data_IF_649148251568
#
_entry.id   IF_649148251568
#
_cell.length_a   1.000
_cell.length_b   1.000
_cell.length_c   1.000
_cell.angle_alpha   90.00
_cell.angle_beta   90.00
_cell.angle_gamma   90.00
#
_symmetry.space_group_name_H-M   'P 1'
#
loop_
_entity.id
_entity.type
_entity.pdbx_description
1 polymer ?
#
# COMPACT_ATOMS: atom_id res chain seq x y z
N UNK A 1 -23.47 21.07 -46.79
CA UNK A 1 -22.86 21.26 -45.46
C UNK A 1 -22.77 19.73 -44.72
N UNK A 2 -21.84 18.81 -44.09
CA UNK A 2 -21.71 17.64 -43.97
C UNK A 2 -21.47 17.80 -42.54
N UNK A 3 -22.54 16.62 -41.83
CA UNK A 3 -22.47 16.55 -40.56
C UNK A 3 -21.04 15.77 -40.36
N UNK A 4 -20.12 16.16 -39.12
CA UNK A 4 -18.89 15.15 -38.78
C UNK A 4 -19.79 14.45 -37.77
N UNK A 5 -19.52 13.18 -38.36
CA UNK A 5 -19.42 12.08 -37.15
C UNK A 5 -18.84 12.66 -35.98
N UNK A 6 -18.90 13.07 -34.73
CA UNK A 6 -17.93 12.35 -33.64
C UNK A 6 -17.32 11.43 -33.51
N UNK A 7 -16.40 11.01 -34.01
CA UNK A 7 -16.32 9.39 -33.46
C UNK A 7 -15.62 9.35 -31.85
N UNK A 8 -16.31 8.58 -30.97
CA UNK A 8 -16.39 8.19 -29.66
C UNK A 8 -14.89 7.57 -29.55
N UNK A 9 -14.17 7.74 -28.61
CA UNK A 9 -12.90 7.05 -28.55
C UNK A 9 -13.11 5.95 -28.33
N UNK A 10 -13.10 5.04 -28.79
CA UNK A 10 -12.88 3.23 -28.63
C UNK A 10 -12.30 2.86 -27.06
N UNK A 11 -13.33 2.74 -26.23
CA UNK A 11 -12.86 1.87 -24.80
C UNK A 11 -11.60 1.43 -24.66
N UNK A 12 -10.65 1.34 -24.30
CA UNK A 12 -9.11 0.70 -23.81
C UNK A 12 -9.95 -0.79 -22.83
N UNK A 13 -10.72 -1.21 -23.07
CA UNK A 13 -11.59 -1.99 -21.89
C UNK A 13 -10.51 -3.01 -21.77
N UNK A 14 -9.90 -3.03 -20.48
CA UNK A 14 -9.41 -4.26 -19.99
C UNK A 14 -7.79 -4.00 -20.50
N UNK A 15 -7.49 -2.59 -20.47
CA UNK A 15 -6.18 -2.69 -20.44
C UNK A 15 -5.77 -2.86 -19.02
N UNK A 16 -5.82 -2.54 -18.11
CA UNK A 16 -5.67 -2.65 -16.98
C UNK A 16 -5.09 -4.40 -16.54
N UNK A 17 -6.09 -5.30 -17.07
CA UNK A 17 -5.85 -6.57 -16.90
C UNK A 17 -4.64 -6.86 -17.36
N UNK A 18 -4.63 -6.54 -18.55
CA UNK A 18 -3.24 -7.00 -19.73
C UNK A 18 -1.90 -6.95 -18.98
N UNK A 19 -2.11 -5.67 -17.84
CA UNK A 19 -0.65 -5.65 -17.31
C UNK A 19 -0.36 -5.74 -16.08
N UNK A 20 -1.43 -6.02 -15.38
CA UNK A 20 -1.11 -6.44 -13.89
C UNK A 20 -0.84 -7.01 -13.42
N UNK A 21 -0.72 -8.38 -14.23
CA UNK A 21 -0.11 -10.03 -13.45
C UNK A 21 1.55 -9.54 -13.93
N UNK A 22 1.86 -8.68 -14.95
CA UNK A 22 3.58 -8.70 -14.46
C UNK A 22 3.89 -7.30 -14.30
N UNK A 23 3.69 -6.48 -13.39
CA UNK A 23 3.91 -5.61 -13.02
C UNK A 23 3.81 -6.34 -11.71
N UNK A 24 2.71 -6.94 -11.25
CA UNK A 24 2.74 -7.83 -10.04
C UNK A 24 4.45 -8.62 -9.84
N UNK A 25 4.28 -9.41 -10.42
CA UNK A 25 5.20 -9.95 -10.46
C UNK A 25 6.58 -9.68 -10.61
N UNK A 26 7.15 -8.65 -11.70
CA UNK A 26 8.18 -8.26 -11.48
C UNK A 26 8.36 -7.17 -10.46
N UNK A 27 7.14 -6.36 -9.44
CA UNK A 27 7.55 -5.71 -8.58
C UNK A 27 7.93 -6.74 -7.26
N UNK A 28 7.00 -7.71 -7.08
CA UNK A 28 7.30 -8.29 -6.13
C UNK A 28 9.01 -9.48 -6.49
N UNK A 29 9.45 -9.50 -7.64
CA UNK A 29 10.23 -10.08 -8.01
C UNK A 29 11.55 -9.39 -7.49
N UNK A 30 11.45 -8.21 -8.02
CA UNK A 30 11.87 -7.16 -7.64
C UNK A 30 12.38 -6.82 -5.93
N UNK A 31 11.41 -6.85 -4.81
CA UNK A 31 11.56 -7.07 -3.57
C UNK A 31 12.08 -7.95 -2.94
N UNK A 32 11.78 -9.23 -3.59
CA UNK A 32 12.55 -10.80 -2.91
C UNK A 32 14.27 -10.50 -3.42
N UNK A 33 14.30 -9.99 -4.26
CA UNK A 33 16.20 -9.70 -5.05
C UNK A 33 16.65 -8.68 -3.92
N UNK A 34 16.26 -7.97 -3.69
CA UNK A 34 16.74 -6.59 -2.37
C UNK A 34 16.13 -6.70 -1.24
N UNK A 35 16.11 -7.87 -0.97
CA UNK A 35 15.96 -8.57 0.64
C UNK A 35 17.07 -7.90 1.58
N UNK A 36 17.85 -7.60 1.11
CA UNK A 36 19.32 -7.43 1.89
C UNK A 36 18.70 -5.82 2.03
N UNK A 37 18.30 -5.17 1.48
CA UNK A 37 17.55 -3.61 1.68
C UNK A 37 16.98 -3.24 3.06
N UNK A 38 16.23 -4.45 3.54
CA UNK A 38 15.10 -4.77 4.41
C UNK A 38 16.02 -5.34 6.00
N UNK A 39 17.10 -6.06 5.77
CA UNK A 39 18.11 -6.08 7.19
C UNK A 39 18.42 -5.21 8.31
N UNK A 40 17.72 -5.42 8.98
CA UNK A 40 17.65 -5.10 10.16
C UNK A 40 19.38 -4.09 10.94
N UNK A 41 19.89 -3.22 10.95
CA UNK A 41 21.26 -2.96 11.08
C UNK A 41 21.77 -3.38 12.53
N UNK A 42 22.68 -4.21 12.86
CA UNK A 42 23.27 -4.55 14.24
C UNK A 42 22.55 -3.56 15.63
N UNK A 43 22.77 -2.32 15.24
CA UNK A 43 22.18 -1.50 16.15
C UNK A 43 21.20 -0.81 16.11
N UNK A 44 20.41 -1.48 15.41
CA UNK A 44 18.66 -0.85 15.33
C UNK A 44 17.94 -0.63 16.60
N UNK A 45 18.49 -1.13 17.82
CA UNK A 45 18.12 -0.21 19.23
C UNK A 45 19.02 0.15 20.11
N UNK A 46 20.30 1.01 19.58
CA UNK A 46 20.30 2.32 19.76
C UNK A 46 19.69 3.46 19.77
N UNK A 47 19.30 4.50 20.34
CA UNK A 47 18.77 5.41 20.21
C UNK A 47 18.63 6.45 19.17
N UNK A 48 19.40 6.90 18.56
CA UNK A 48 20.15 7.43 17.24
C UNK A 48 20.03 6.36 15.70
N UNK A 49 19.29 5.05 15.82
CA UNK A 49 19.15 4.52 14.94
C UNK A 49 17.88 5.21 14.00
N UNK A 50 17.64 5.48 12.33
CA UNK A 50 16.69 5.91 11.82
C UNK A 50 15.73 5.21 11.34
N UNK A 51 14.42 5.54 12.17
CA UNK A 51 13.46 4.55 12.59
C UNK A 51 13.06 4.25 11.31
N UNK A 52 12.94 5.49 9.84
CA UNK A 52 12.19 5.90 8.71
C UNK A 52 13.06 5.00 7.95
N UNK A 53 14.64 5.28 8.17
CA UNK A 53 15.30 4.53 6.37
C UNK A 53 15.75 2.90 7.27
N UNK A 54 14.97 2.04 8.57
CA UNK A 54 15.28 0.74 8.91
C UNK A 54 14.31 -0.03 9.10
N UNK A 55 13.29 0.49 9.74
CA UNK A 55 12.41 -0.27 10.88
C UNK A 55 10.99 0.08 9.98
N UNK A 56 11.11 1.16 9.27
CA UNK A 56 9.62 1.98 8.50
C UNK A 56 9.63 0.63 7.27
N UNK A 57 11.16 0.29 6.54
CA UNK A 57 11.05 -0.09 5.16
C UNK A 57 10.39 -1.36 5.44
N UNK A 58 10.51 -2.41 6.64
CA UNK A 58 10.34 -3.68 6.77
C UNK A 58 9.06 -3.48 7.56
N UNK A 59 8.82 -2.62 7.94
CA UNK A 59 7.11 -2.69 8.78
C UNK A 59 6.51 -2.78 7.37
N UNK A 60 6.54 -1.78 6.63
CA UNK A 60 5.87 -1.50 5.04
C UNK A 60 5.93 -2.76 4.22
N UNK A 61 7.48 -3.70 4.36
CA UNK A 61 7.18 -4.61 3.89
C UNK A 61 6.35 -6.07 3.89
N UNK A 62 6.32 -6.35 5.16
CA UNK A 62 5.31 -7.11 6.20
C UNK A 62 4.11 -6.40 5.54
N UNK A 63 3.69 -5.11 6.32
CA UNK A 63 1.76 -5.01 5.81
C UNK A 63 1.53 -4.93 4.53
N UNK A 64 1.71 -4.63 3.52
CA UNK A 64 2.09 -4.68 1.78
C UNK A 64 2.17 -6.38 1.69
N UNK A 65 3.19 -6.90 2.15
CA UNK A 65 3.03 -8.35 1.56
C UNK A 65 1.99 -9.13 2.41
N UNK A 66 1.27 -8.78 3.53
CA UNK A 66 0.40 -9.53 4.01
C UNK A 66 -0.80 -9.15 3.50
N UNK A 67 -1.07 -8.36 2.89
CA UNK A 67 -1.99 -7.99 1.78
C UNK A 67 -2.19 -8.47 0.71
N UNK A 68 -1.26 -8.38 0.10
CA UNK A 68 -0.62 -9.02 -1.72
C UNK A 68 -1.03 -10.98 -1.14
N UNK A 69 -0.80 -11.16 -0.28
CA UNK A 69 -0.83 -12.94 -0.09
C UNK A 69 -2.71 -12.98 0.33
N UNK A 70 -3.09 -11.83 0.85
CA UNK A 70 -4.77 -12.14 1.07
C UNK A 70 -5.37 -11.67 -0.26
N UNK A 71 -4.61 -11.47 -1.00
CA UNK A 71 -5.15 -10.79 -2.19
C UNK A 71 -5.10 -11.90 -3.16
N UNK A 72 -4.14 -12.77 -3.06
CA UNK A 72 -3.92 -13.56 -4.27
C UNK A 72 -4.12 -14.99 -4.20
N UNK A 73 -4.27 -15.76 -4.99
CA UNK A 73 -5.09 -17.22 -5.05
C UNK A 73 -3.59 -17.85 -4.35
N UNK A 74 -4.08 -18.97 -3.34
CA UNK A 74 -2.84 -19.85 -2.70
C UNK A 74 -1.73 -20.55 -3.71
N UNK A 75 -2.17 -21.12 -4.66
CA UNK A 75 -1.65 -21.69 -6.22
C UNK A 75 -0.51 -20.55 -6.41
N UNK A 76 -0.84 -19.26 -6.57
CA UNK A 76 -0.48 -18.60 -7.30
C UNK A 76 1.38 -18.36 -6.79
N UNK A 77 2.53 -18.11 -7.22
CA UNK A 77 3.56 -17.90 -7.20
C UNK A 77 3.72 -16.56 -6.52
N UNK A 78 3.04 -15.42 -6.79
CA UNK A 78 3.15 -14.36 -5.80
C UNK A 78 2.30 -14.33 -4.57
N UNK A 79 1.51 -15.41 -4.71
CA UNK A 79 1.57 -15.40 -2.88
C UNK A 79 2.26 -16.54 -2.13
N UNK A 80 3.35 -17.12 -2.62
CA UNK A 80 4.01 -17.64 -2.13
C UNK A 80 5.41 -16.62 -1.69
N UNK A 81 5.44 -15.96 -2.82
CA UNK A 81 6.73 -15.18 -2.48
C UNK A 81 6.33 -14.01 -1.64
N UNK A 82 5.09 -13.35 -1.41
CA UNK A 82 4.63 -12.56 -0.34
C UNK A 82 4.69 -13.10 0.71
N UNK A 83 4.21 -14.42 0.61
CA UNK A 83 4.36 -15.56 2.86
C UNK A 83 6.17 -15.36 3.18
N UNK A 84 6.80 -15.22 1.99
CA UNK A 84 8.26 -15.37 1.91
C UNK A 84 9.34 -14.43 2.56
N UNK A 85 8.20 -13.20 2.12
CA UNK A 85 8.85 -12.03 2.61
C UNK A 85 8.12 -11.34 3.68
N UNK A 86 7.18 -11.60 3.94
CA UNK A 86 6.65 -11.81 5.27
C UNK A 86 7.51 -12.50 6.47
N UNK A 87 7.85 -13.74 6.34
CA UNK A 87 8.66 -15.08 7.12
C UNK A 87 9.95 -13.94 7.29
N UNK A 88 10.06 -13.55 6.46
CA UNK A 88 11.69 -12.66 6.28
C UNK A 88 11.98 -11.47 7.05
N UNK A 89 10.67 -10.80 6.84
CA UNK A 89 10.42 -9.15 7.85
C UNK A 89 10.28 -9.95 9.52
N UNK A 90 9.64 -11.69 9.94
CA UNK A 90 9.15 -12.00 10.73
C UNK A 90 10.33 -12.24 11.64
N UNK A 91 11.25 -12.55 10.57
CA UNK A 91 12.98 -13.27 10.91
C UNK A 91 14.03 -12.62 11.75
N UNK A 92 13.38 -11.25 10.78
CA UNK A 92 14.46 -9.77 10.96
C UNK A 92 14.35 -8.98 12.75
N UNK A 93 13.09 -9.44 12.91
CA UNK A 93 12.64 -8.51 14.35
C UNK A 93 12.22 -9.98 15.48
N UNK A 94 13.23 -11.08 15.33
CA UNK A 94 13.45 -12.11 16.22
C UNK A 94 12.17 -12.75 16.42
N UNK A 95 11.04 -13.09 15.60
CA UNK A 95 10.03 -13.93 16.25
C UNK A 95 9.12 -12.38 17.29
N UNK A 96 9.54 -11.08 17.40
CA UNK A 96 9.05 -10.34 17.67
C UNK A 96 9.54 -9.60 19.22
N UNK A 97 10.34 -10.33 19.74
CA UNK A 97 11.44 -10.06 20.39
C UNK A 97 11.80 -8.62 20.62
N UNK A 98 12.53 -8.62 19.39
CA UNK A 98 13.11 -6.80 18.95
C UNK A 98 12.06 -6.00 18.88
N UNK A 99 10.94 -6.15 18.78
CA UNK A 99 9.58 -4.75 18.88
C UNK A 99 9.35 -4.77 20.35
N UNK A 100 9.26 -6.19 20.89
CA UNK A 100 9.26 -6.00 22.75
C UNK A 100 10.31 -5.34 23.26
N UNK A 101 11.35 -5.17 22.70
CA UNK A 101 12.37 -4.50 23.21
C UNK A 101 12.16 -2.99 23.12
N UNK A 102 11.86 -2.39 21.93
CA UNK A 102 11.80 -1.22 21.23
C UNK A 102 10.74 -0.40 22.06
N UNK A 103 9.27 -1.77 22.26
CA UNK A 103 7.89 -1.02 23.08
C UNK A 103 8.37 -1.22 24.76
N UNK A 104 9.57 -1.37 25.13
CA UNK A 104 10.09 -1.05 26.57
C UNK A 104 11.51 -0.37 26.91
N UNK A 105 11.54 0.23 25.60
CA UNK A 105 12.68 1.25 25.55
C UNK A 105 11.74 2.39 25.30
N UNK A 106 10.90 2.54 24.60
CA UNK A 106 9.74 3.95 23.92
C UNK A 106 8.54 3.47 24.29
N UNK A 107 7.68 3.18 25.19
CA UNK A 107 6.82 3.11 25.57
C UNK A 107 5.38 4.23 25.17
N UNK A 108 6.06 5.21 24.33
CA UNK A 108 5.72 6.18 24.19
C UNK A 108 5.64 6.78 22.40
N UNK A 109 6.48 5.29 21.79
CA UNK A 109 5.96 5.62 20.84
C UNK A 109 4.79 4.11 20.25
N UNK A 110 4.20 4.95 18.76
CA UNK A 110 3.31 3.89 18.54
C UNK A 110 4.25 3.30 17.44
N UNK A 111 5.23 3.43 16.75
CA UNK A 111 6.12 2.62 15.75
C UNK A 111 5.93 1.13 15.77
N UNK A 112 6.50 0.37 17.01
CA UNK A 112 6.72 -0.67 17.51
C UNK A 112 5.29 -1.97 17.14
N UNK A 113 4.23 -0.73 17.74
CA UNK A 113 3.08 -1.37 17.85
C UNK A 113 2.62 -1.26 16.41
N UNK A 114 2.31 -0.68 15.34
CA UNK A 114 2.27 -0.34 13.99
C UNK A 114 2.60 -1.82 13.09
N UNK A 115 4.39 -1.57 13.05
CA UNK A 115 5.12 -2.71 13.02
C UNK A 115 4.52 -4.47 13.09
N UNK A 116 4.07 -4.16 14.25
CA UNK A 116 3.49 -5.37 15.23
C UNK A 116 2.36 -5.99 14.66
N UNK A 117 1.51 -4.74 14.07
CA UNK A 117 0.36 -5.15 13.87
C UNK A 117 -0.14 -5.77 12.53
N UNK A 118 1.16 -5.25 11.81
CA UNK A 118 1.19 -6.04 10.28
C UNK A 118 1.19 -7.40 10.53
N UNK A 119 2.76 -8.08 11.54
CA UNK A 119 2.60 -9.59 11.84
C UNK A 119 1.53 -9.99 12.13
N UNK A 120 0.19 -9.32 13.09
CA UNK A 120 -0.40 -10.10 13.91
C UNK A 120 -1.61 -10.45 13.20
N UNK A 121 -1.75 -9.22 11.85
CA UNK A 121 -2.61 -9.44 10.64
C UNK A 121 -2.22 -11.04 9.79
N UNK A 122 -0.95 -11.07 9.86
CA UNK A 122 -0.86 -12.29 9.21
C UNK A 122 -0.86 -13.32 10.08
N UNK A 123 -1.29 -13.66 11.42
CA UNK A 123 -1.56 -14.33 12.32
C UNK A 123 0.20 -15.31 12.97
N UNK A 124 0.84 -14.10 12.93
CA UNK A 124 2.57 -14.19 13.35
C UNK A 124 2.07 -13.21 14.99
N UNK A 125 2.62 -14.20 15.60
CA UNK A 125 2.31 -13.52 17.31
C UNK A 125 3.56 -13.75 18.02
N UNK A 126 3.71 -13.04 19.41
CA UNK A 126 4.54 -12.65 20.04
C UNK A 126 3.77 -12.20 21.38
N UNK A 127 3.36 -13.54 22.74
CA UNK A 127 2.76 -13.09 23.71
C UNK A 127 3.10 -12.13 24.66
N UNK A 128 4.77 -12.25 24.60
CA UNK A 128 5.63 -10.74 25.63
C UNK A 128 5.23 -9.73 25.07
N UNK A 129 4.90 -9.35 23.63
CA UNK A 129 4.74 -8.09 23.18
C UNK A 129 3.31 -7.67 23.39
N UNK A 130 2.50 -8.79 23.33
CA UNK A 130 1.03 -8.65 23.16
C UNK A 130 0.62 -8.43 24.51
N UNK A 131 1.30 -9.04 26.02
CA UNK A 131 1.19 -8.83 27.18
C UNK A 131 1.40 -7.15 27.70
N UNK A 132 2.36 -6.67 27.06
CA UNK A 132 2.97 -5.39 27.30
C UNK A 132 1.96 -4.19 26.93
N UNK A 133 2.27 -4.45 25.34
CA UNK A 133 0.80 -3.79 24.53
C UNK A 133 -0.42 -3.76 25.11
N UNK A 134 -1.15 -4.47 25.38
CA UNK A 134 -2.43 -4.55 26.47
C UNK A 134 -2.18 -4.08 27.77
N UNK A 135 -1.11 -3.77 28.41
CA UNK A 135 -0.53 -2.63 29.85
C UNK A 135 -1.01 -1.10 29.16
N UNK A 136 0.22 -0.96 28.05
CA UNK A 136 -0.01 0.17 27.61
C UNK A 136 -1.16 0.73 26.63
N UNK A 137 -2.21 -0.02 26.05
CA UNK A 137 -3.31 0.54 25.79
C UNK A 137 -4.41 0.80 26.96
N UNK A 138 -4.09 0.51 28.20
CA UNK A 138 -4.88 1.01 29.39
C UNK A 138 -4.62 2.26 29.74
N UNK A 139 -3.28 2.93 29.47
CA UNK A 139 -2.50 3.84 30.39
C UNK A 139 -3.30 5.31 29.22
N UNK A 140 -3.67 6.40 30.26
CA UNK A 140 -4.11 7.49 29.57
C UNK A 140 -3.09 8.07 29.10
N UNK A 141 -1.90 7.81 28.89
CA UNK A 141 -0.65 7.96 28.03
C UNK A 141 -0.90 7.76 26.73
N UNK A 142 -1.06 6.28 26.27
CA UNK A 142 -1.62 5.87 25.29
C UNK A 142 -2.88 6.38 25.15
N UNK A 143 -3.81 6.61 25.45
CA UNK A 143 -5.09 6.84 24.70
C UNK A 143 -5.35 8.26 24.84
N UNK A 144 -3.63 9.18 25.03
CA UNK A 144 -4.10 10.79 24.81
C UNK A 144 -2.68 11.21 23.62
N UNK A 145 -2.05 10.01 23.34
CA UNK A 145 -0.93 10.40 22.27
C UNK A 145 -1.04 11.68 21.34
N UNK A 146 -0.63 12.87 21.51
CA UNK A 146 -0.80 14.12 20.55
C UNK A 146 -0.08 13.12 19.19
N UNK A 147 -0.96 12.98 18.07
CA UNK A 147 -0.93 12.84 16.60
C UNK A 147 -1.96 13.35 15.53
N UNK A 148 -1.34 13.42 14.62
CA UNK A 148 -2.68 14.00 13.58
C UNK A 148 -3.56 12.64 13.22
N UNK A 149 -4.82 13.26 13.01
CA UNK A 149 -6.26 12.27 13.03
C UNK A 149 -6.05 10.55 12.17
N UNK A 150 -5.26 10.98 11.19
CA UNK A 150 -4.72 9.91 10.00
C UNK A 150 -3.99 8.42 11.10
N UNK A 151 -2.62 9.17 11.52
CA UNK A 151 -2.05 8.14 12.25
C UNK A 151 -2.66 7.56 13.72
N UNK A 152 -3.78 7.90 14.21
CA UNK A 152 -4.31 7.75 15.08
C UNK A 152 -5.58 6.83 14.67
N UNK A 153 -5.90 6.83 13.43
CA UNK A 153 -6.44 5.75 12.93
C UNK A 153 -5.59 4.62 11.84
N UNK A 154 -4.30 4.81 12.15
CA UNK A 154 -3.82 4.14 11.59
C UNK A 154 -3.27 2.90 13.41
N UNK A 155 -2.90 3.81 14.55
CA UNK A 155 -3.33 2.98 15.92
C UNK A 155 -4.32 2.58 16.15
N UNK A 156 -5.74 3.07 15.57
CA UNK A 156 -7.19 1.83 16.20
C UNK A 156 -6.98 0.91 14.98
N UNK A 157 -6.67 0.66 13.51
CA UNK A 157 -6.28 -0.04 12.93
C UNK A 157 -5.18 -1.43 13.68
N UNK A 158 -4.38 -0.92 13.88
CA UNK A 158 -3.47 -1.70 14.94
C UNK A 158 -3.55 -2.26 16.01
N UNK A 159 -4.47 -1.55 17.03
CA UNK A 159 -4.84 -2.38 18.05
C UNK A 159 -6.52 -3.52 17.52
N UNK A 160 -6.85 -3.28 16.43
CA UNK A 160 -8.08 -3.87 16.23
C UNK A 160 -7.09 -5.36 15.76
N UNK A 161 -5.98 -5.43 15.64
CA UNK A 161 -5.19 -6.94 14.71
C UNK A 161 -4.37 -7.29 15.61
N UNK A 162 -4.27 -6.43 16.61
CA UNK A 162 -3.17 -6.97 18.14
C UNK A 162 -4.54 -7.69 18.82
N UNK A 163 -5.59 -7.42 19.08
CA UNK A 163 -6.63 -7.77 19.69
C UNK A 163 -7.18 -6.74 20.58
N UNK A 164 -6.48 -5.77 20.90
CA UNK A 164 -6.49 -4.62 21.71
C UNK A 164 -7.74 -4.16 21.75
N UNK A 165 -8.43 -3.31 22.99
CA UNK A 165 -9.50 -3.13 22.69
C UNK A 165 -9.28 -1.59 22.33
N UNK A 166 -10.45 -0.59 21.28
CA UNK A 166 -9.73 0.34 20.55
C UNK A 166 -9.52 1.31 21.88
N UNK A 167 -8.60 2.26 22.04
CA UNK A 167 -8.08 3.62 22.48
C UNK A 167 -9.17 4.63 22.41
N UNK A 168 -10.27 5.00 21.29
CA UNK A 168 -10.70 5.54 20.63
C UNK A 168 -11.92 5.24 20.02
N UNK A 169 -13.09 6.31 19.46
CA UNK A 169 -14.01 6.19 18.55
C UNK A 169 -13.70 6.43 17.16
N UNK A 170 -13.66 4.99 16.13
CA UNK A 170 -12.59 5.53 15.33
C UNK A 170 -13.26 6.30 14.18
N UNK A 171 -15.00 6.55 14.32
CA UNK A 171 -15.74 7.99 13.58
C UNK A 171 -15.32 8.77 14.13
N UNK A 172 -15.59 9.01 15.19
CA UNK A 172 -14.73 10.60 15.84
C UNK A 172 -13.57 10.93 15.52
N UNK A 173 -12.55 9.86 15.17
CA UNK A 173 -11.37 10.18 14.42
C UNK A 173 -11.26 10.14 13.39
N UNK A 174 -11.92 9.41 12.52
CA UNK A 174 -12.14 10.25 10.98
C UNK A 174 -12.62 11.11 10.52
N UNK A 175 -13.84 11.93 11.52
CA UNK A 175 -14.13 12.98 10.99
C UNK A 175 -13.22 14.07 11.31
N UNK A 176 -12.06 14.17 12.04
CA UNK A 176 -11.18 14.77 12.09
C UNK A 176 -10.04 14.77 11.54
N UNK A 177 -10.30 13.76 10.05
CA UNK A 177 -9.37 13.98 9.19
C UNK A 177 -9.60 15.02 7.98
N UNK A 178 -8.34 15.15 6.52
CA UNK A 178 -8.57 16.10 6.06
C UNK A 178 -10.07 15.07 5.18
N UNK A 179 -10.03 13.62 5.14
CA UNK A 179 -11.02 12.96 4.07
C UNK A 179 -12.59 12.62 4.32
N UNK A 180 -12.25 12.75 6.08
CA UNK A 180 -13.87 12.74 6.61
C UNK A 180 -14.46 13.96 6.83
N UNK A 181 -13.72 15.19 6.76
CA UNK A 181 -13.99 16.69 6.60
C UNK A 181 -14.66 16.61 5.31
N UNK A 182 -14.41 15.77 4.24
CA UNK A 182 -14.88 16.02 2.96
C UNK A 182 -14.41 17.40 2.34
N UNK A 183 -13.06 17.34 2.48
CA UNK A 183 -12.42 18.70 2.53
C UNK A 183 -12.33 19.07 0.94
N UNK A 184 -12.10 20.40 0.79
CA UNK A 184 -12.30 21.15 -0.78
C UNK A 184 -11.53 20.02 -1.78
N UNK A 185 -11.36 19.50 -2.90
CA UNK A 185 -10.88 18.54 -3.43
C UNK A 185 -9.92 19.02 -4.35
N UNK A 186 -9.60 20.06 -4.49
CA UNK A 186 -8.91 21.31 -5.25
C UNK A 186 -7.58 21.75 -4.35
N UNK A 187 -7.65 21.15 -2.63
CA UNK A 187 -6.32 21.76 -1.96
C UNK A 187 -5.51 20.14 -2.14
N UNK A 188 -5.84 19.07 -2.86
CA UNK A 188 -5.00 18.09 -2.48
C UNK A 188 -3.44 18.36 -3.02
N UNK A 189 -2.61 18.05 -2.02
CA UNK A 189 -1.32 18.02 -2.54
C UNK A 189 -0.53 16.66 -1.75
N UNK A 190 0.29 16.33 -1.90
CA UNK A 190 1.33 15.12 -1.85
C UNK A 190 0.89 15.42 -0.67
N UNK A 191 1.51 15.64 0.69
CA UNK A 191 1.02 15.28 1.83
C UNK A 191 -0.49 14.87 2.79
N UNK A 192 -1.72 15.41 1.78
CA UNK A 192 -3.09 15.31 2.16
C UNK A 192 -3.38 14.29 1.32
N UNK A 193 -2.58 13.64 0.33
CA UNK A 193 -2.21 12.54 -0.08
C UNK A 193 -2.37 11.52 -0.24
N UNK A 194 -1.19 11.39 0.49
CA UNK A 194 -0.64 10.36 1.63
C UNK A 194 -1.38 10.26 2.88
N UNK A 195 -1.85 11.31 3.44
CA UNK A 195 -2.59 11.16 4.41
C UNK A 195 -4.05 10.57 4.27
N UNK A 196 -4.46 10.84 2.73
CA UNK A 196 -5.86 10.65 2.85
C UNK A 196 -6.04 8.94 2.26
N UNK A 197 -4.94 8.36 1.84
CA UNK A 197 -5.05 7.18 0.97
C UNK A 197 -4.47 6.27 2.84
N UNK A 198 -3.96 6.44 3.52
CA UNK A 198 -3.95 5.44 4.78
C UNK A 198 -4.54 5.83 5.19
N UNK A 199 -5.69 6.75 5.50
CA UNK A 199 -6.75 7.27 5.72
C UNK A 199 -7.85 6.07 5.66
N UNK A 200 -7.74 5.88 4.31
CA UNK A 200 -8.44 4.55 3.38
C UNK A 200 -7.93 3.17 3.94
N UNK A 201 -6.91 3.14 4.28
CA UNK A 201 -6.20 1.60 4.13
C UNK A 201 -6.66 1.70 5.54
N UNK A 202 -6.69 2.40 6.53
CA UNK A 202 -6.84 1.71 8.05
C UNK A 202 -8.04 1.85 8.40
N UNK A 203 -9.10 2.23 7.41
CA UNK A 203 -10.61 2.01 7.66
C UNK A 203 -11.25 0.89 7.69
N UNK A 204 -10.61 0.53 6.06
CA UNK A 204 -10.95 -0.72 5.71
C UNK A 204 -10.25 -2.17 5.78
N UNK A 205 -9.38 -1.46 6.69
CA UNK A 205 -8.44 -3.02 7.45
C UNK A 205 -7.63 -2.94 5.80
N UNK A 206 -7.07 -2.22 5.03
CA UNK A 206 -5.99 -2.60 4.12
C UNK A 206 -6.80 -3.46 2.99
N UNK A 207 -7.89 -2.86 2.87
CA UNK A 207 -9.08 -3.39 1.53
C UNK A 207 -9.40 -4.63 1.99
N UNK A 208 -9.30 -5.53 3.15
CA UNK A 208 -10.41 -6.41 4.06
C UNK A 208 -11.33 -6.17 4.11
N UNK A 209 -11.78 -5.40 4.30
CA UNK A 209 -13.37 -4.74 4.94
C UNK A 209 -13.70 -3.96 4.02
N UNK A 210 -13.69 -3.46 3.21
CA UNK A 210 -14.27 -2.07 1.94
C UNK A 210 -15.67 -1.68 2.32
N UNK A 211 -16.65 -2.62 3.46
CA UNK A 211 -17.95 -1.85 3.59
C UNK A 211 -17.42 -1.08 4.72
N UNK A 212 -16.82 -1.02 5.53
CA UNK A 212 -16.33 0.19 6.43
C UNK A 212 -16.37 1.58 6.21
N UNK A 213 -16.32 1.47 4.64
CA UNK A 213 -16.23 2.87 3.82
C UNK A 213 -17.32 3.78 4.29
N UNK A 214 -17.54 5.18 4.94
CA UNK A 214 -18.90 5.69 4.58
C UNK A 214 -19.24 6.09 2.92
N UNK A 215 -20.56 5.99 3.04
CA UNK A 215 -20.90 6.01 2.00
C UNK A 215 -21.04 7.94 1.06
N UNK A 216 -20.69 8.77 1.93
CA UNK A 216 -20.34 9.93 1.47
C UNK A 216 -18.89 9.97 1.81
N UNK A 217 -17.81 9.53 2.16
CA UNK A 217 -16.39 9.43 1.49
C UNK A 217 -16.43 8.49 0.59
N UNK A 218 -16.98 7.43 0.23
CA UNK A 218 -17.09 6.60 -1.37
C UNK A 218 -17.21 7.35 -2.30
N UNK A 219 -18.67 8.21 -2.06
CA UNK A 219 -18.97 8.78 -3.17
C UNK A 219 -17.75 10.17 -3.54
N UNK A 220 -17.44 10.75 -2.41
CA UNK A 220 -16.67 11.67 -2.67
C UNK A 220 -15.48 11.30 -3.48
N UNK A 221 -14.71 10.43 -2.97
CA UNK A 221 -13.98 9.28 -3.30
C UNK A 221 -13.92 9.14 -4.74
N UNK A 222 -14.86 8.50 -5.40
CA UNK A 222 -15.09 7.90 -6.70
C UNK A 222 -15.39 9.21 -7.58
N UNK A 223 -15.52 10.67 -7.06
CA UNK A 223 -15.75 11.64 -8.05
C UNK A 223 -13.71 12.36 -8.08
N UNK A 224 -13.45 12.40 -7.51
CA UNK A 224 -12.04 13.07 -7.31
C UNK A 224 -10.87 12.23 -7.48
N UNK A 225 -11.18 10.68 -7.28
CA UNK A 225 -9.69 9.77 -7.85
C UNK A 225 -9.24 10.25 -8.99
N UNK A 226 -10.33 10.36 -10.30
CA UNK A 226 -9.94 10.43 -11.73
C UNK A 226 -9.21 11.68 -12.01
N UNK A 227 -9.25 13.15 -11.52
CA UNK A 227 -8.29 14.05 -11.64
C UNK A 227 -6.99 14.06 -10.76
N UNK A 228 -7.18 13.52 -9.63
CA UNK A 228 -5.88 13.58 -8.58
C UNK A 228 -5.07 12.44 -9.52
N UNK A 229 -5.39 11.25 -9.60
CA UNK A 229 -4.31 10.10 -10.27
C UNK A 229 -4.36 10.70 -11.91
N UNK A 230 -4.61 11.84 -12.43
CA UNK A 230 -4.34 12.44 -13.70
C UNK A 230 -3.31 13.15 -13.20
N UNK A 231 -3.25 14.29 -12.51
CA UNK A 231 -2.50 15.20 -11.23
C UNK A 231 -1.30 14.13 -11.14
N UNK A 232 -0.92 13.02 -10.36
CA UNK A 232 0.03 12.66 -10.33
C UNK A 232 0.62 12.04 -11.25
N UNK A 233 -0.07 11.55 -12.60
CA UNK A 233 0.52 11.04 -13.81
C UNK A 233 1.52 11.80 -14.46
N UNK A 234 0.74 13.32 -14.59
CA UNK A 234 1.66 14.56 -15.19
C UNK A 234 2.34 14.63 -14.42
N UNK A 235 2.36 14.63 -13.41
CA UNK A 235 3.55 15.44 -12.13
C UNK A 235 4.72 14.37 -12.22
N UNK A 236 4.13 13.30 -12.87
CA UNK A 236 5.53 11.77 -12.72
C UNK A 236 5.62 11.36 -10.85
N UNK A 237 4.17 11.93 -10.19
CA UNK A 237 4.41 11.04 -8.44
C UNK A 237 3.89 9.69 -8.49
N UNK A 238 4.72 8.51 -8.70
CA UNK A 238 4.72 7.42 -9.38
C UNK A 238 4.00 6.53 -7.76
N UNK A 239 4.43 6.80 -6.69
CA UNK A 239 4.26 6.23 -5.50
C UNK A 239 3.16 6.49 -5.21
N UNK A 240 2.87 7.81 -5.08
CA UNK A 240 1.03 8.33 -4.97
C UNK A 240 -0.12 7.82 -5.86
N UNK A 241 0.76 7.84 -7.33
CA UNK A 241 -0.55 7.92 -8.25
C UNK A 241 -0.74 5.78 -7.87
N UNK A 242 0.43 4.60 -7.61
CA UNK A 242 0.06 3.68 -6.90
C UNK A 242 -0.87 3.51 -5.85
N UNK A 243 -0.51 4.57 -4.70
CA UNK A 243 -1.22 4.48 -3.83
C UNK A 243 -2.97 4.85 -3.80
N UNK A 244 -3.21 5.64 -5.12
CA UNK A 244 -4.64 5.96 -5.78
C UNK A 244 -5.09 5.31 -5.77
N UNK A 245 -4.26 4.17 -6.55
CA UNK A 245 -4.98 3.01 -7.86
C UNK A 245 -5.43 1.68 -6.49
N UNK A 246 -4.75 1.82 -5.35
CA UNK A 246 -4.52 1.21 -4.00
C UNK A 246 -6.01 1.72 -3.89
N UNK A 247 -6.33 2.48 -3.39
CA UNK A 247 -7.47 3.03 -2.95
C UNK A 247 -8.64 2.93 -3.95
N UNK A 248 -8.21 3.04 -5.30
CA UNK A 248 -9.39 2.50 -5.93
C UNK A 248 -10.14 1.30 -5.78
N UNK A 249 -9.10 0.75 -5.65
CA UNK A 249 -9.69 -1.10 -5.33
C UNK A 249 -9.97 -0.95 -3.96
N UNK A 250 -9.99 -0.38 -3.14
CA UNK A 250 -9.86 -0.32 -1.62
C UNK A 250 -12.16 -0.06 -1.65
N UNK A 251 -12.02 0.46 -2.35
CA UNK A 251 -14.19 0.90 -2.54
C UNK A 251 -14.94 -0.17 -2.24
N UNK A 252 -15.64 -0.06 -1.52
CA UNK A 252 -16.89 -0.70 -1.73
C UNK A 252 -17.82 -0.94 -3.28
N UNK A 253 -17.59 -2.27 -3.65
CA UNK A 253 -19.06 -2.11 -5.08
C UNK A 253 -17.66 -2.38 -6.23
N UNK A 254 -17.67 -2.04 -7.33
CA UNK A 254 -17.15 -2.27 -8.38
C UNK A 254 -15.73 -1.38 -8.42
N UNK A 255 -14.80 -1.86 -8.64
CA UNK A 255 -13.69 -0.70 -9.24
C UNK A 255 -13.72 0.27 -10.43
N UNK A 256 -13.45 1.46 -9.99
CA UNK A 256 -14.01 2.36 -11.19
C UNK A 256 -12.85 2.10 -12.67
N UNK A 257 -13.20 0.94 -13.99
CA UNK A 257 -12.80 0.47 -15.04
C UNK A 257 -11.57 1.59 -15.81
N UNK A 258 -12.83 2.53 -16.08
CA UNK A 258 -12.30 3.32 -16.73
C UNK A 258 -10.56 4.33 -16.11
N UNK A 259 -10.81 4.50 -14.97
CA UNK A 259 -9.73 5.16 -14.08
C UNK A 259 -8.34 3.72 -14.56
N UNK A 260 -8.85 2.96 -13.97
CA UNK A 260 -7.61 1.80 -13.76
C UNK A 260 -7.30 1.30 -15.37
N UNK A 261 -8.19 1.34 -16.54
CA UNK A 261 -7.63 1.32 -17.61
C UNK A 261 -6.89 2.03 -18.53
N UNK A 262 -7.32 3.87 -17.92
CA UNK A 262 -6.36 4.27 -18.25
C UNK A 262 -5.07 4.97 -16.96
N UNK A 263 -4.85 4.42 -16.39
CA UNK A 263 -3.38 4.71 -15.33
C UNK A 263 -2.70 3.38 -15.57
N UNK A 264 -3.24 2.44 -15.32
CA UNK A 264 -2.10 1.32 -15.36
C UNK A 264 -0.85 1.15 -16.73
N UNK A 265 -1.41 1.09 -17.62
CA UNK A 265 -0.63 1.51 -18.62
C UNK A 265 0.81 2.19 -18.34
N UNK A 266 0.19 3.56 -18.22
CA UNK A 266 1.04 4.19 -17.49
C UNK A 266 2.14 4.15 -16.32
N UNK A 267 1.60 3.85 -15.44
CA UNK A 267 2.25 2.85 -14.31
C UNK A 267 3.82 1.96 -14.73
N UNK A 268 2.53 0.91 -15.29
CA UNK A 268 3.32 -0.16 -16.19
C UNK A 268 4.58 0.29 -16.82
N UNK A 269 4.77 1.31 -17.45
CA UNK A 269 5.46 1.78 -18.36
C UNK A 269 6.64 2.46 -17.83
N UNK A 270 6.29 3.37 -16.40
CA UNK A 270 7.27 3.76 -15.49
C UNK A 270 8.13 2.65 -14.57
N UNK A 271 7.48 1.26 -14.66
CA UNK A 271 8.05 0.22 -13.76
C UNK A 271 9.30 -0.47 -14.76
N UNK A 272 10.98 0.03 -14.19
CA UNK A 272 11.96 -0.49 -14.74
C UNK A 272 12.00 -1.97 -15.08
N UNK A 273 12.84 -2.74 -15.95
CA UNK A 273 12.98 -3.90 -16.67
C UNK A 273 13.40 -4.91 -14.95
N UNK A 274 13.55 -4.22 -13.91
CA UNK A 274 14.43 -5.47 -13.40
C UNK A 274 13.33 -4.99 -11.99
N UNK A 275 11.95 -4.83 -12.24
CA UNK A 275 10.89 -4.22 -11.31
C UNK A 275 10.44 -3.16 -10.19
N UNK A 276 12.10 -2.67 -10.43
CA UNK A 276 11.87 -1.18 -9.95
C UNK A 276 10.97 -0.14 -10.10
N UNK A 277 10.11 0.69 -9.46
CA UNK A 277 9.14 1.84 -9.70
C UNK A 277 9.94 3.33 -8.71
N UNK A 278 10.44 4.66 -9.54
CA UNK A 278 10.96 5.07 -8.91
C UNK A 278 9.65 5.78 -8.08
N UNK A 279 10.09 6.39 -6.97
CA UNK A 279 9.06 7.06 -6.20
C UNK A 279 8.29 8.41 -7.14
N UNK A 280 9.06 9.18 -7.34
CA UNK A 280 9.23 10.53 -8.19
C UNK A 280 9.63 10.66 -9.65
N UNK A 281 9.60 11.80 -10.60
CA UNK A 281 10.14 12.00 -11.28
C UNK A 281 10.47 11.13 -12.94
N UNK A 282 11.77 11.60 -13.84
CA UNK A 282 11.89 10.60 -14.98
C UNK A 282 12.13 9.06 -14.53
N UNK A 283 11.72 7.93 -15.62
CA UNK A 283 12.00 7.01 -15.62
C UNK A 283 12.92 6.75 -16.29
N UNK A 284 14.19 6.02 -15.81
CA UNK A 284 15.50 5.40 -16.50
C UNK A 284 15.07 4.72 -17.67
N UNK A 285 15.02 5.60 -18.66
CA UNK A 285 15.07 4.71 -19.65
C UNK A 285 16.45 3.83 -20.00
N UNK A 286 16.78 2.96 -19.90
CA UNK A 286 18.09 2.23 -20.85
C UNK A 286 18.25 3.18 -22.01
N UNK A 287 19.88 3.08 -21.65
CA UNK A 287 20.28 4.10 -22.97
C UNK A 287 20.79 2.87 -23.71
N UNK A 288 21.11 2.36 -25.12
CA UNK A 288 22.09 1.73 -25.26
C UNK A 288 22.78 2.01 -25.55
N UNK A 289 23.48 3.49 -25.50
CA UNK A 289 24.59 3.98 -26.21
C UNK A 289 25.10 4.68 -24.90
N UNK A 290 25.18 4.44 -23.58
CA UNK A 290 25.86 5.02 -22.68
C UNK A 290 26.57 4.12 -22.11
N UNK A 291 28.08 4.87 -22.69
CA UNK A 291 29.36 4.27 -22.30
C UNK A 291 29.81 4.05 -20.67
N UNK A 292 29.64 3.23 -20.06
CA UNK A 292 30.39 3.02 -18.57
C UNK A 292 31.44 2.91 -19.07
N UNK A 293 32.46 3.25 -18.34
CA UNK A 293 34.23 3.05 -18.63
C UNK A 293 34.14 1.29 -18.43
N UNK A 294 35.02 0.45 -19.16
CA UNK A 294 34.58 -0.73 -19.59
C UNK A 294 35.17 -1.30 -17.74
N UNK A 295 35.45 -1.14 -16.68
CA UNK A 295 35.94 -1.25 -15.50
C UNK A 295 34.97 -1.11 -14.48
N UNK A 296 33.48 -0.95 -14.35
CA UNK A 296 32.39 -0.35 -13.47
C UNK A 296 31.58 -1.42 -14.11
N UNK A 297 31.21 -2.56 -13.16
CA UNK A 297 30.23 -3.47 -13.15
C UNK A 297 28.88 -2.28 -12.83
N UNK A 298 27.83 -2.43 -14.20
CA UNK A 298 26.45 -1.56 -13.75
C UNK A 298 25.94 -2.34 -12.44
N UNK A 299 25.74 -0.90 -11.81
CA UNK A 299 24.40 -1.04 -10.75
C UNK A 299 23.37 -1.56 -11.16
N UNK A 300 22.90 -2.88 -10.74
CA UNK A 300 21.61 -3.94 -11.57
C UNK A 300 20.46 -2.95 -11.35
N UNK A 301 20.22 -2.13 -10.13
CA UNK A 301 19.09 -1.30 -9.80
C UNK A 301 19.06 0.57 -10.87
N UNK A 302 18.26 0.84 -11.30
CA UNK A 302 18.31 2.11 -11.75
C UNK A 302 18.39 3.17 -10.69
N UNK A 303 17.30 3.47 -9.54
CA UNK A 303 17.52 4.00 -8.37
C UNK A 303 17.99 3.50 -6.84
N UNK A 304 18.33 4.00 -6.35
CA UNK A 304 18.46 3.98 -4.61
C UNK A 304 17.55 3.35 -4.13
N UNK A 305 17.78 2.30 -3.52
CA UNK A 305 17.11 1.44 -2.42
C UNK A 305 15.91 2.59 -1.90
N UNK A 306 16.28 3.56 -1.08
CA UNK A 306 15.19 4.20 -0.34
C UNK A 306 14.25 5.27 -1.47
N UNK A 307 14.80 5.24 -2.75
CA UNK A 307 14.04 6.13 -4.11
C UNK A 307 12.93 5.62 -4.35
N UNK A 308 12.90 3.71 -4.54
CA UNK A 308 12.22 2.76 -5.13
C UNK A 308 11.37 2.04 -4.63
N UNK A 309 11.73 1.91 -2.97
CA UNK A 309 11.33 0.66 -2.44
C UNK A 309 9.45 0.84 -2.14
N UNK A 310 9.52 2.03 -1.72
CA UNK A 310 8.08 1.86 -1.27
C UNK A 310 7.24 2.11 -2.72
N UNK A 311 7.22 2.72 -3.56
CA UNK A 311 6.49 2.82 -4.52
C UNK A 311 6.60 1.42 -5.26
N UNK A 312 7.83 0.58 -5.36
CA UNK A 312 7.62 -0.85 -6.02
C UNK A 312 7.08 -1.46 -5.17
N UNK A 313 7.31 -1.92 -4.00
CA UNK A 313 6.03 -2.29 -2.75
C UNK A 313 4.74 -2.00 -3.22
N UNK A 314 4.39 -0.40 -3.14
CA UNK A 314 2.93 -0.01 -3.33
C UNK A 314 2.33 -0.50 -4.62
N UNK A 315 2.79 -0.86 -6.06
CA UNK A 315 3.07 -1.03 -7.09
C UNK A 315 2.78 -2.24 -7.23
N UNK A 316 3.17 -3.00 -6.08
CA UNK A 316 3.08 -5.20 -6.46
C UNK A 316 1.72 -4.95 -5.58
N UNK A 317 1.23 -4.54 -4.85
CA UNK A 317 0.06 -4.01 -3.99
C UNK A 317 -1.05 -3.47 -4.06
N UNK A 318 -0.75 -2.46 -5.02
CA UNK A 318 -2.30 -1.76 -5.50
C UNK A 318 -2.81 -2.95 -7.18
N UNK A 319 -1.33 -3.61 -7.59
CA UNK A 319 -1.59 -4.45 -8.15
C UNK A 319 -2.55 -6.05 -7.99
N UNK A 320 -2.34 -6.54 -6.98
CA UNK A 320 -2.68 -7.18 -6.35
C UNK A 320 -3.95 -7.50 -6.38
N UNK A 321 -4.60 -5.84 -5.42
CA UNK A 321 -5.74 -5.48 -4.87
C UNK A 321 -6.64 -5.50 -5.94
N UNK A 322 -6.12 -4.68 -7.05
CA UNK A 322 -6.61 -4.26 -8.45
C UNK A 322 -7.22 -5.33 -9.68
N UNK A 323 -5.89 -6.64 -9.32
CA UNK A 323 -6.54 -8.04 -10.29
C UNK A 323 -7.52 -9.00 -9.55
N UNK A 324 -7.46 -8.90 -8.10
CA UNK A 324 -8.69 -9.43 -7.05
C UNK A 324 -10.31 -8.69 -7.37
N UNK A 325 -10.34 -7.08 -7.46
CA UNK A 325 -11.40 -6.62 -7.42
C UNK A 325 -11.56 -6.91 -8.96
N UNK A 326 -11.33 -6.78 -9.99
CA UNK A 326 -11.49 -6.75 -11.44
C UNK A 326 -11.60 -8.44 -11.98
N UNK A 327 -11.12 -9.36 -11.00
CA UNK A 327 -11.36 -10.96 -11.66
C UNK A 327 -12.34 -11.16 -10.52
N UNK A 328 -12.49 -10.95 -9.62
CA UNK A 328 -14.14 -11.18 -8.88
C UNK A 328 -14.97 -10.86 -9.29
N UNK A 329 -15.08 -9.17 -9.80
CA UNK A 329 -16.15 -8.57 -10.56
C UNK A 329 -16.66 -9.37 -11.75
N UNK A 330 -15.71 -9.58 -12.60
CA UNK A 330 -15.93 -10.46 -14.01
C UNK A 330 -16.72 -11.73 -13.79
N UNK A 331 -16.30 -12.63 -12.66
CA UNK A 331 -16.91 -13.78 -12.08
C UNK A 331 -18.71 -13.47 -11.77
N UNK A 332 -18.70 -12.50 -10.79
CA UNK A 332 -20.33 -12.17 -10.52
C UNK A 332 -20.72 -11.87 -12.18
N UNK A 333 -20.60 -11.02 -12.41
CA UNK A 333 -20.74 -10.23 -13.64
C UNK A 333 -21.79 -11.61 -14.16
N UNK A 334 -20.53 -12.75 -14.73
CA UNK A 334 -20.90 -14.02 -15.70
C UNK A 334 -21.95 -14.96 -14.90
N UNK A 335 -22.22 -15.01 -13.52
CA UNK A 335 -22.68 -15.39 -12.62
C UNK A 335 -24.29 -15.27 -13.05
N UNK A 336 -24.48 -13.68 -12.81
CA UNK A 336 -25.86 -12.95 -12.79
C UNK A 336 -26.05 -13.44 -13.95
N UNK A 337 -25.70 -12.97 -15.05
CA UNK A 337 -26.08 -13.32 -16.77
C UNK A 337 -26.81 -15.03 -16.87
N UNK A 338 -25.78 -15.58 -16.33
CA UNK A 338 -26.43 -17.03 -16.29
C UNK A 338 -27.51 -17.81 -15.36
N UNK A 339 -27.56 -17.09 -14.13
CA UNK A 339 -28.57 -17.24 -13.10
C UNK A 339 -29.76 -16.45 -13.80
N UNK A 340 -29.50 -15.75 -14.74
CA UNK A 340 -31.23 -14.38 -15.08
C UNK A 340 -31.69 -15.26 -16.53
N UNK A 341 -31.38 -16.80 -16.40
CA UNK A 341 -31.69 -17.12 -17.93
C UNK A 341 -32.85 -18.53 -17.07
N UNK A 342 -33.10 -18.33 -15.99
CA UNK A 342 -33.71 -19.86 -15.67
C UNK A 342 -35.01 -19.02 -15.62
#
# INVERSE_FOLDING_TARGET
>A
MTASAVTAPGGTAGAALSVLPRVLRQALGWADAHRSGFVLPPDVLEPHTQVNSTLKPLGELAQLCTTIRRSTAPDAPEHATAGDLVMFAWDQVHGGDLLLELLRGEPFAAYPYEIYAAFAGHGLRNEGFERLAGTLATTRGWARTEQQANRELGLLNSERRVGDALHADAGSVLARTWLGGLSEPWMFEGPSGYALTHTVFHITDWCCVPERMPADIDAYLRAWLPPWVDGCLESRQWDLTGELLAVAAALPGPPPTDLLDAAWPALAAAQAPCGAVPETGPTVRADPRGGAGADAEPDPDPYPFLACYHSTLVTAFAAALCLKRLTGHRADAAAAVTGAAV
#
